data_IF_858522735737
#
_entry.id   IF_858522735737
#
_cell.length_a   1.000
_cell.length_b   1.000
_cell.length_c   1.000
_cell.angle_alpha   90.00
_cell.angle_beta   90.00
_cell.angle_gamma   90.00
#
_symmetry.space_group_name_H-M   'P 1'
#
loop_
_entity.id
_entity.type
_entity.pdbx_description
1 polymer ?
#
# COMPACT_ATOMS: atom_id res chain seq x y z
N UNK A 1 17.83 19.91 -0.84
CA UNK A 1 18.39 18.60 -1.02
C UNK A 1 18.41 18.73 -2.84
N UNK A 2 19.21 18.09 -3.40
CA UNK A 2 18.92 18.39 -4.74
C UNK A 2 18.25 17.01 -5.09
N UNK A 3 17.50 17.03 -6.58
CA UNK A 3 16.36 16.49 -6.96
C UNK A 3 17.23 14.54 -7.70
N UNK A 4 18.33 14.80 -7.85
CA UNK A 4 19.12 13.56 -8.06
C UNK A 4 19.36 12.47 -6.72
N UNK A 5 19.36 13.49 -5.63
CA UNK A 5 19.69 12.79 -4.27
C UNK A 5 18.71 12.46 -3.55
N UNK A 6 17.28 13.15 -3.71
CA UNK A 6 16.21 12.68 -3.64
C UNK A 6 15.35 11.92 -4.03
N UNK A 7 15.40 11.24 -5.43
CA UNK A 7 15.19 10.55 -6.46
C UNK A 7 15.97 9.37 -5.82
N UNK A 8 17.40 9.14 -5.50
CA UNK A 8 17.92 8.05 -5.13
C UNK A 8 17.77 7.46 -3.78
N UNK A 9 17.51 8.29 -2.98
CA UNK A 9 16.54 7.99 -1.67
C UNK A 9 15.07 7.33 -2.01
N UNK A 10 14.04 7.99 -2.48
CA UNK A 10 13.18 7.01 -2.87
C UNK A 10 13.57 6.08 -3.43
N UNK A 11 14.55 6.02 -4.24
CA UNK A 11 15.00 4.63 -5.28
C UNK A 11 15.29 3.57 -4.03
N UNK A 12 15.86 3.82 -2.99
CA UNK A 12 16.72 2.51 -1.95
C UNK A 12 14.81 2.12 -1.06
N UNK A 13 14.42 3.16 -0.71
CA UNK A 13 12.99 3.27 -0.25
C UNK A 13 12.47 2.28 -0.89
N UNK A 14 12.12 2.45 -1.82
CA UNK A 14 11.18 1.20 -2.75
C UNK A 14 11.93 0.24 -3.08
N UNK A 15 13.08 -0.05 -2.97
CA UNK A 15 14.35 -1.26 -3.27
C UNK A 15 14.10 -2.46 -2.16
N UNK A 16 13.79 -1.25 -0.89
CA UNK A 16 13.50 -2.57 0.36
C UNK A 16 12.36 -3.66 0.42
N UNK A 17 11.61 -3.17 -0.16
CA UNK A 17 10.22 -4.42 -0.57
C UNK A 17 11.32 -5.72 -1.08
N UNK A 18 12.46 -5.67 -1.90
CA UNK A 18 12.97 -6.59 -1.91
C UNK A 18 13.62 -7.33 -0.74
N UNK A 19 13.48 -7.39 -0.08
CA UNK A 19 14.13 -7.78 1.51
C UNK A 19 13.20 -8.72 1.97
N UNK A 20 11.55 -8.47 1.68
CA UNK A 20 10.58 -9.37 2.10
C UNK A 20 10.07 -10.33 1.41
N UNK A 21 10.78 -10.21 -0.06
CA UNK A 21 9.93 -12.03 -0.95
C UNK A 21 10.53 -12.75 -1.25
N UNK A 22 12.03 -12.36 -0.31
CA UNK A 22 12.21 -14.12 -0.16
C UNK A 22 11.47 -15.34 0.03
N UNK A 23 10.88 -14.99 1.24
CA UNK A 23 9.29 -15.29 1.87
C UNK A 23 8.73 -16.38 1.01
N UNK A 24 8.47 -15.71 -0.07
CA UNK A 24 8.01 -16.72 -1.50
C UNK A 24 8.05 -18.23 -1.41
N UNK A 25 9.68 -18.07 -1.32
CA UNK A 25 10.67 -19.33 -1.59
C UNK A 25 11.02 -20.73 -0.58
N UNK A 26 10.33 -20.06 0.44
CA UNK A 26 10.23 -21.32 2.18
C UNK A 26 9.36 -22.37 1.56
N UNK A 27 9.78 -23.62 1.96
CA UNK A 27 9.09 -24.49 1.47
C UNK A 27 8.68 -25.54 2.28
N UNK A 28 7.61 -26.46 2.38
CA UNK A 28 7.50 -27.77 3.39
C UNK A 28 6.54 -26.83 4.50
N UNK A 29 6.46 -25.78 5.00
CA UNK A 29 5.26 -25.40 5.88
C UNK A 29 4.71 -25.90 5.90
N UNK A 30 4.34 -26.11 6.76
CA UNK A 30 2.89 -26.90 7.34
C UNK A 30 1.49 -25.56 7.30
N UNK A 31 0.49 -26.55 6.46
CA UNK A 31 -0.83 -26.05 6.14
C UNK A 31 -0.83 -24.77 7.35
N UNK A 32 -0.86 -24.99 8.45
CA UNK A 32 -1.48 -24.03 9.48
C UNK A 32 -0.32 -22.53 9.79
N UNK A 33 0.16 -23.12 9.63
CA UNK A 33 1.91 -22.08 9.44
C UNK A 33 1.88 -21.18 8.62
N UNK A 34 1.46 -21.80 6.96
CA UNK A 34 0.87 -20.78 5.88
C UNK A 34 -0.88 -19.96 6.00
N UNK A 35 -1.26 -20.66 6.97
CA UNK A 35 -2.30 -19.53 7.22
C UNK A 35 -2.22 -18.63 8.61
N UNK A 36 -1.14 -18.95 9.70
CA UNK A 36 -0.65 -17.77 10.43
C UNK A 36 0.31 -16.83 9.71
N UNK A 37 1.06 -16.63 8.63
CA UNK A 37 1.81 -16.21 8.11
C UNK A 37 0.75 -15.39 6.94
N UNK A 38 -0.34 -15.80 6.37
CA UNK A 38 -1.20 -15.21 5.67
C UNK A 38 -2.00 -14.53 6.69
N UNK A 39 -2.54 -14.61 7.63
CA UNK A 39 -2.70 -13.84 8.50
C UNK A 39 -2.39 -12.53 9.14
N UNK A 40 -1.01 -12.93 9.08
CA UNK A 40 -0.02 -11.71 9.81
C UNK A 40 -0.09 -10.37 8.94
N UNK A 41 0.14 -11.35 7.27
CA UNK A 41 0.52 -10.21 6.30
C UNK A 41 -1.13 -9.54 5.99
N UNK A 42 -2.06 -10.05 6.29
CA UNK A 42 -3.38 -9.49 6.25
C UNK A 42 -3.38 -8.92 7.28
N UNK A 43 -2.70 -8.66 8.52
CA UNK A 43 -2.97 -7.27 9.38
C UNK A 43 -2.26 -6.27 9.55
N UNK A 44 -0.97 -6.57 8.89
CA UNK A 44 -0.06 -5.30 7.90
C UNK A 44 -1.27 -4.76 7.28
N UNK A 45 -1.50 -5.59 6.12
CA UNK A 45 -2.48 -4.56 4.90
C UNK A 45 -3.26 -3.73 5.23
N UNK A 46 -4.58 -4.94 6.97
CA UNK A 46 -5.34 -3.63 7.40
C UNK A 46 -5.16 -2.55 8.06
N UNK A 47 -3.97 -2.42 8.70
CA UNK A 47 -3.37 -1.57 9.49
C UNK A 47 -2.59 -0.33 8.19
N UNK A 48 -2.40 -0.62 7.14
CA UNK A 48 -1.93 0.24 5.91
C UNK A 48 -3.37 0.59 5.30
N UNK A 49 -4.17 -0.44 5.02
CA UNK A 49 -6.11 0.46 4.54
C UNK A 49 -6.12 1.36 5.21
N UNK A 50 -6.12 1.26 7.10
CA UNK A 50 -6.80 2.55 7.96
C UNK A 50 -5.68 3.81 7.68
N UNK A 51 -4.48 3.69 7.86
CA UNK A 51 -3.08 4.58 7.29
C UNK A 51 -3.79 5.66 6.29
N UNK A 52 -3.87 4.86 4.94
CA UNK A 52 -4.21 5.18 3.60
C UNK A 52 -5.32 6.22 3.55
N UNK A 53 -6.59 5.79 3.98
CA UNK A 53 -7.66 6.04 4.13
C UNK A 53 -7.64 7.44 5.04
N UNK A 54 -6.75 7.36 6.23
CA UNK A 54 -6.67 8.53 7.27
C UNK A 54 -6.58 9.60 6.40
N UNK A 55 -4.68 9.34 5.72
CA UNK A 55 -4.47 10.29 4.72
C UNK A 55 -5.30 10.93 3.64
N UNK A 56 -5.69 10.06 2.84
CA UNK A 56 -6.70 10.43 1.55
C UNK A 56 -7.67 11.08 2.59
N UNK A 57 -8.35 10.95 3.77
CA UNK A 57 -9.84 11.70 3.83
C UNK A 57 -9.33 13.03 4.93
N UNK A 58 -8.49 13.05 5.17
CA UNK A 58 -7.78 14.03 6.07
C UNK A 58 -8.00 15.48 5.29
N UNK A 59 -7.82 15.56 3.80
CA UNK A 59 -7.61 16.79 2.81
C UNK A 59 -9.37 16.76 2.47
N UNK A 60 -10.24 15.70 2.19
CA UNK A 60 -11.40 15.96 2.10
C UNK A 60 -12.13 16.67 3.00
N UNK A 61 -12.05 16.44 4.27
CA UNK A 61 -12.19 16.60 5.93
C UNK A 61 -12.07 18.54 6.09
N UNK A 62 -10.44 18.43 5.94
CA UNK A 62 -10.54 19.56 5.95
C UNK A 62 -10.97 20.41 4.83
N UNK A 63 -11.26 20.44 3.92
CA UNK A 63 -12.00 21.07 2.82
C UNK A 63 -13.41 21.52 3.00
N UNK A 64 -14.17 20.09 3.73
CA UNK A 64 -15.41 20.67 4.02
C UNK A 64 -15.28 21.41 5.56
N UNK A 65 -14.38 21.38 6.43
CA UNK A 65 -14.48 22.61 7.65
C UNK A 65 -14.06 24.00 7.11
N UNK A 66 -13.69 23.78 5.93
CA UNK A 66 -13.27 25.22 5.40
C UNK A 66 -14.49 25.93 4.81
N UNK A 67 -15.29 24.84 4.11
CA UNK A 67 -16.39 25.35 3.75
C UNK A 67 -17.69 25.35 4.72
N UNK A 68 -17.76 24.74 5.64
CA UNK A 68 -19.07 25.19 6.86
C UNK A 68 -18.61 26.06 7.43
N UNK A 69 -17.41 26.42 7.70
CA UNK A 69 -17.09 27.93 8.07
C UNK A 69 -17.46 27.93 9.97
N UNK A 70 -17.09 26.96 10.56
CA UNK A 70 -17.06 27.15 12.20
C UNK A 70 -15.94 27.95 12.68
N UNK A 71 -14.98 28.83 11.75
CA UNK A 71 -13.79 29.72 12.16
C UNK A 71 -14.00 30.76 11.33
N UNK A 72 -14.58 31.93 11.68
CA UNK A 72 -14.15 32.67 11.67
C UNK A 72 -13.67 33.94 10.06
N UNK A 73 -12.80 32.91 9.53
CA UNK A 73 -11.81 32.90 8.27
C UNK A 73 -12.50 32.76 6.95
N UNK A 74 -13.41 33.06 6.18
CA UNK A 74 -13.79 32.56 5.01
C UNK A 74 -12.43 32.80 3.71
N UNK A 75 -11.58 32.39 3.82
CA UNK A 75 -10.17 31.93 3.29
C UNK A 75 -10.72 30.75 2.36
N UNK A 76 -11.19 31.20 1.23
CA UNK A 76 -10.67 30.82 -0.27
C UNK A 76 -10.64 29.24 -0.64
N UNK A 77 -11.70 28.57 0.19
CA UNK A 77 -12.39 27.02 -0.85
C UNK A 77 -14.00 26.96 -0.70
N UNK A 78 -14.38 27.45 -1.52
CA UNK A 78 -15.70 27.21 -2.31
C UNK A 78 -16.46 25.71 -1.76
N UNK A 79 -17.74 25.42 -1.82
CA UNK A 79 -18.30 24.57 -1.44
C UNK A 79 -17.47 23.37 -3.04
N UNK A 80 -17.36 24.11 -4.03
CA UNK A 80 -16.66 23.43 -5.80
C UNK A 80 -15.10 22.38 -4.77
N UNK A 81 -14.35 22.68 -4.36
CA UNK A 81 -13.53 22.67 -3.59
C UNK A 81 -13.94 21.23 -2.64
N UNK A 82 -14.48 21.32 -1.79
CA UNK A 82 -14.83 19.61 -0.75
C UNK A 82 -15.23 19.20 -2.06
N UNK A 83 -16.32 19.11 -2.76
CA UNK A 83 -17.06 18.18 -3.82
C UNK A 83 -16.06 17.67 -4.72
N UNK A 84 -15.49 18.46 -5.56
CA UNK A 84 -14.23 17.72 -6.18
C UNK A 84 -13.35 16.78 -5.25
N UNK A 85 -12.71 17.34 -3.96
CA UNK A 85 -12.33 16.56 -3.25
C UNK A 85 -12.97 14.84 -3.08
N UNK A 86 -13.87 15.43 -2.31
CA UNK A 86 -14.78 14.05 -1.83
C UNK A 86 -15.17 13.26 -3.44
N UNK A 87 -15.23 13.53 -4.77
CA UNK A 87 -15.56 13.08 -5.82
C UNK A 87 -14.25 12.03 -6.21
N UNK A 88 -13.24 12.81 -6.14
CA UNK A 88 -12.44 12.34 -6.42
C UNK A 88 -11.79 11.07 -5.41
N UNK A 89 -11.74 11.51 -3.98
CA UNK A 89 -11.85 10.52 -3.17
C UNK A 89 -12.70 8.97 -3.58
N UNK A 90 -13.94 9.25 -3.78
CA UNK A 90 -15.05 8.32 -4.21
C UNK A 90 -15.04 7.53 -5.43
N UNK A 91 -14.39 7.94 -6.19
CA UNK A 91 -14.26 7.77 -7.64
C UNK A 91 -12.79 6.81 -7.47
N UNK A 92 -11.94 7.41 -6.81
CA UNK A 92 -10.71 6.60 -6.72
C UNK A 92 -10.77 5.14 -5.38
N UNK A 93 -11.53 5.35 -4.60
CA UNK A 93 -11.65 4.19 -4.41
C UNK A 93 -12.74 3.15 -4.91
N UNK A 94 -13.50 3.64 -5.70
CA UNK A 94 -14.39 3.12 -6.59
C UNK A 94 -13.48 2.15 -7.53
N UNK A 95 -12.68 2.82 -8.56
CA UNK A 95 -11.50 2.75 -9.62
C UNK A 95 -10.72 1.84 -8.96
N UNK A 96 -10.02 2.01 -7.56
CA UNK A 96 -9.10 0.86 -7.38
C UNK A 96 -9.52 -0.32 -6.51
N UNK A 97 -11.03 -0.24 -6.36
CA UNK A 97 -11.62 -1.68 -5.88
C UNK A 97 -12.70 -2.02 -7.24
N UNK A 98 -13.20 -1.72 -8.00
CA UNK A 98 -14.27 -2.41 -8.87
C UNK A 98 -12.84 -2.33 -10.43
N UNK A 99 -11.96 -1.64 -10.59
CA UNK A 99 -10.39 -1.95 -11.33
C UNK A 99 -9.70 -2.88 -11.20
N UNK A 100 -9.37 -3.31 -10.06
CA UNK A 100 -8.80 -4.60 -9.57
C UNK A 100 -9.67 -5.98 -9.86
N UNK A 101 -10.75 -5.91 -9.63
CA UNK A 101 -11.59 -6.80 -9.83
C UNK A 101 -11.67 -7.31 -11.39
N UNK A 102 -11.99 -6.39 -12.38
CA UNK A 102 -11.93 -6.60 -13.73
C UNK A 102 -10.41 -6.63 -14.36
N UNK A 103 -9.41 -5.99 -13.78
CA UNK A 103 -7.85 -6.23 -14.12
C UNK A 103 -7.63 -7.72 -13.80
N UNK A 104 -8.05 -8.67 -12.40
CA UNK A 104 -8.23 -10.10 -12.23
C UNK A 104 -8.90 -10.48 -13.24
N UNK A 105 -9.62 -10.37 -13.29
CA UNK A 105 -10.88 -11.14 -14.24
C UNK A 105 -10.31 -11.38 -15.86
N UNK A 106 -9.62 -9.83 -16.11
CA UNK A 106 -9.52 -9.92 -17.45
C UNK A 106 -8.18 -10.45 -17.84
N UNK A 107 -6.65 -10.69 -16.56
CA UNK A 107 -5.34 -11.27 -16.91
C UNK A 107 -5.75 -12.80 -16.32
N UNK A 108 -6.33 -13.01 -15.35
CA UNK A 108 -6.22 -14.12 -14.80
C UNK A 108 -7.57 -15.14 -15.03
N UNK A 109 -8.57 -14.47 -15.23
CA UNK A 109 -9.65 -15.48 -15.38
C UNK A 109 -10.05 -16.05 -16.43
N UNK A 110 -9.46 -15.74 -17.69
CA UNK A 110 -9.26 -16.79 -18.45
C UNK A 110 -8.54 -18.36 -18.27
N UNK A 111 -7.80 -18.13 -17.52
CA UNK A 111 -7.00 -19.35 -17.11
C UNK A 111 -7.56 -20.38 -16.05
N UNK A 112 -8.73 -19.70 -15.99
CA UNK A 112 -9.86 -20.33 -14.68
C UNK A 112 -11.08 -20.71 -14.67
N UNK A 113 -11.90 -21.59 -15.56
CA UNK A 113 -13.03 -22.25 -15.56
C UNK A 113 -13.43 -23.12 -14.04
N UNK A 114 -14.11 -22.27 -13.18
CA UNK A 114 -14.37 -23.44 -11.87
C UNK A 114 -13.47 -23.04 -10.83
N UNK A 115 -12.82 -22.15 -10.39
CA UNK A 115 -11.79 -22.29 -9.48
C UNK A 115 -12.71 -20.92 -8.52
N UNK A 116 -12.95 -21.06 -7.10
CA UNK A 116 -13.80 -20.06 -6.32
C UNK A 116 -12.40 -19.28 -5.64
N UNK A 117 -11.05 -19.13 -6.06
CA UNK A 117 -10.24 -18.12 -4.96
C UNK A 117 -9.21 -18.25 -6.32
N UNK A 118 -8.56 -16.73 -6.00
CA UNK A 118 -7.52 -16.39 -7.25
C UNK A 118 -6.61 -17.31 -6.88
N UNK A 119 -5.67 -17.50 -7.83
CA UNK A 119 -4.15 -18.77 -7.76
C UNK A 119 -2.94 -17.49 -6.93
N UNK A 120 -2.22 -18.29 -6.34
CA UNK A 120 -1.35 -17.83 -5.23
C UNK A 120 -0.35 -16.18 -6.18
N UNK A 121 -0.12 -16.78 -7.41
CA UNK A 121 0.76 -15.59 -8.25
C UNK A 121 -0.60 -14.37 -8.41
N UNK A 122 -1.46 -14.62 -8.84
CA UNK A 122 -2.59 -13.57 -9.18
C UNK A 122 -2.68 -12.96 -8.34
N UNK A 123 -2.84 -13.46 -6.77
CA UNK A 123 -2.84 -12.90 -5.65
C UNK A 123 -2.02 -12.22 -5.38
N UNK A 124 -0.89 -12.54 -5.43
CA UNK A 124 0.74 -12.00 -5.10
C UNK A 124 0.87 -10.43 -6.11
N UNK A 125 0.02 -10.57 -7.38
CA UNK A 125 0.64 -9.52 -8.31
C UNK A 125 -0.65 -8.36 -7.93
N UNK A 126 -1.74 -8.99 -8.31
CA UNK A 126 -2.87 -8.09 -7.26
C UNK A 126 -2.88 -7.15 -6.34
N UNK A 127 -1.49 -7.63 -5.12
CA UNK A 127 -1.22 -6.75 -3.95
C UNK A 127 -0.16 -6.64 -4.48
N UNK A 128 1.23 -6.56 -5.21
CA UNK A 128 1.95 -5.35 -5.38
C UNK A 128 1.64 -4.65 -6.49
N UNK A 129 0.54 -4.51 -7.19
CA UNK A 129 -0.07 -3.25 -8.29
C UNK A 129 -1.06 -2.69 -6.89
N UNK A 130 -1.81 -2.90 -6.15
CA UNK A 130 -2.29 -2.13 -5.23
C UNK A 130 -0.91 -1.56 -4.12
N UNK A 131 -0.06 -2.08 -3.61
CA UNK A 131 0.93 -1.29 -2.83
C UNK A 131 1.69 -0.80 -3.88
N UNK A 132 1.94 -1.09 -5.05
CA UNK A 132 2.80 0.06 -5.47
C UNK A 132 2.02 1.38 -6.07
N UNK A 133 0.44 1.55 -6.13
CA UNK A 133 -0.21 2.78 -5.91
C UNK A 133 0.15 3.50 -5.20
N UNK A 134 0.19 2.89 -3.51
CA UNK A 134 0.07 3.66 -2.33
C UNK A 134 2.00 3.66 -2.73
N UNK A 135 2.76 3.38 -3.06
CA UNK A 135 3.85 3.53 -2.64
C UNK A 135 4.49 4.74 -3.50
N UNK A 136 3.61 4.99 -4.68
CA UNK A 136 3.77 6.41 -5.35
C UNK A 136 3.11 7.53 -4.45
N UNK A 137 2.52 7.42 -3.75
CA UNK A 137 1.83 8.17 -3.25
C UNK A 137 3.13 8.35 -1.81
N UNK A 138 3.81 7.48 -1.49
CA UNK A 138 4.90 7.65 -0.11
C UNK A 138 6.15 8.59 -1.02
N UNK A 139 6.14 7.94 -2.20
CA UNK A 139 7.64 9.05 -3.08
C UNK A 139 6.87 9.89 -3.62
N UNK A 140 5.70 10.72 -3.57
CA UNK A 140 5.37 11.76 -3.78
C UNK A 140 5.41 12.75 -2.65
N UNK A 141 5.53 12.20 -1.33
CA UNK A 141 5.54 12.97 0.05
C UNK A 141 7.32 13.05 0.34
N UNK A 142 8.01 12.14 -0.18
CA UNK A 142 9.80 12.26 0.16
C UNK A 142 9.94 13.58 -0.99
N UNK A 143 9.54 13.10 -2.53
CA UNK A 143 10.02 14.35 -3.29
C UNK A 143 9.82 15.12 -2.96
N UNK A 144 8.53 16.07 -2.41
CA UNK A 144 7.39 17.44 -1.96
C UNK A 144 8.48 17.86 -0.67
N UNK A 145 8.83 16.75 0.54
CA UNK A 145 9.31 17.26 1.33
C UNK A 145 11.07 17.75 0.91
N UNK A 146 11.63 17.26 0.14
CA UNK A 146 13.04 17.46 -0.30
C UNK A 146 12.79 18.61 -1.37
N UNK A 147 11.92 19.16 -2.22
CA UNK A 147 11.58 20.18 -2.60
C UNK A 147 11.56 21.26 -2.07
N UNK A 148 10.82 21.26 -0.70
CA UNK A 148 10.68 22.62 -0.14
C UNK A 148 11.98 22.73 1.15
N UNK A 149 12.89 21.96 0.99
CA UNK A 149 14.08 22.19 1.76
C UNK A 149 13.51 21.25 3.23
N UNK A 150 12.57 20.48 3.63
CA UNK A 150 12.58 20.03 4.78
C UNK A 150 13.56 18.80 4.81
N UNK A 151 14.26 18.74 4.56
CA UNK A 151 15.44 17.67 4.12
C UNK A 151 15.77 16.61 5.58
N UNK A 152 15.50 17.06 7.06
CA UNK A 152 15.09 16.13 8.00
C UNK A 152 14.34 15.56 7.78
N UNK A 153 13.21 15.78 7.37
CA UNK A 153 11.41 15.21 7.43
C UNK A 153 11.50 14.11 5.87
N UNK A 154 12.54 14.46 4.92
CA UNK A 154 12.21 13.85 3.53
C UNK A 154 13.30 12.91 4.04
N UNK A 155 14.78 12.95 5.18
CA UNK A 155 15.40 11.90 5.56
C UNK A 155 14.29 10.62 6.39
N UNK A 156 13.67 11.10 7.37
CA UNK A 156 12.91 10.28 8.11
C UNK A 156 11.87 9.62 7.59
N UNK A 157 11.00 10.25 6.32
CA UNK A 157 9.89 9.33 5.63
C UNK A 157 10.82 8.30 4.75
N UNK A 158 12.44 9.00 4.38
CA UNK A 158 12.82 7.39 3.51
C UNK A 158 13.32 6.25 4.55
N UNK A 159 13.57 6.67 6.33
CA UNK A 159 13.91 5.33 6.33
C UNK A 159 12.96 4.63 6.70
N UNK A 160 11.57 5.15 7.31
CA UNK A 160 10.44 4.83 7.97
C UNK A 160 9.51 4.14 6.41
N UNK A 161 9.53 4.34 5.36
CA UNK A 161 9.46 3.90 4.59
C UNK A 161 10.15 2.98 3.84
N UNK A 162 11.29 2.78 3.55
CA UNK A 162 12.27 1.74 3.48
C UNK A 162 12.09 0.64 4.31
N UNK A 163 11.25 0.79 5.92
CA UNK A 163 11.32 -0.44 6.75
C UNK A 163 9.72 -1.08 6.44
N UNK A 164 8.96 -0.14 6.04
CA UNK A 164 7.48 -0.07 5.52
C UNK A 164 7.71 -1.12 4.68
N UNK A 165 7.92 -0.99 3.38
CA UNK A 165 8.51 -1.73 2.35
C UNK A 165 8.56 -2.98 2.36
N UNK A 166 9.92 -3.34 3.47
CA UNK A 166 9.96 -4.76 3.86
C UNK A 166 8.96 -5.40 4.35
N UNK A 167 7.90 -5.02 5.37
CA UNK A 167 6.95 -5.90 5.78
C UNK A 167 5.29 -5.91 4.17
N UNK A 168 5.85 -4.92 3.69
CA UNK A 168 4.83 -5.16 2.61
C UNK A 168 5.33 -6.10 1.76
N UNK A 169 6.70 -6.50 1.11
CA UNK A 169 7.28 -7.07 0.26
C UNK A 169 6.79 -8.90 0.94
N UNK A 170 7.15 -8.94 2.25
CA UNK A 170 6.38 -10.09 3.22
C UNK A 170 4.80 -10.36 3.16
N UNK A 171 3.94 -8.95 2.82
CA UNK A 171 2.36 -9.07 2.43
C UNK A 171 2.31 -9.44 0.56
N UNK A 172 3.07 -9.52 -0.64
CA UNK A 172 3.38 -9.88 -1.50
C UNK A 172 3.41 -11.48 -1.55
N UNK A 173 4.74 -11.49 -0.47
CA UNK A 173 4.85 -13.06 -1.00
C UNK A 173 4.34 -14.60 -0.31
N UNK A 174 3.60 -13.93 1.17
CA UNK A 174 2.69 -14.33 1.68
C UNK A 174 2.06 -15.33 1.11
N UNK A 175 1.09 -14.83 0.09
CA UNK A 175 0.24 -16.10 -0.66
C UNK A 175 0.87 -17.00 -1.51
N UNK A 176 2.45 -16.62 -1.88
CA UNK A 176 3.18 -17.55 -2.57
C UNK A 176 3.60 -18.44 -1.97
N UNK A 177 3.76 -18.62 -0.75
CA UNK A 177 3.91 -19.63 0.18
C UNK A 177 2.79 -21.11 -0.13
N UNK A 178 1.63 -20.69 -0.30
CA UNK A 178 0.45 -21.78 -0.87
C UNK A 178 0.71 -22.08 -2.64
N UNK A 179 1.44 -21.67 -2.85
CA UNK A 179 2.08 -22.45 -4.61
C UNK A 179 2.71 -23.65 -4.62
N UNK A 180 2.52 -24.49 -5.18
CA UNK A 180 3.11 -25.70 -5.19
C UNK A 180 4.32 -25.91 -5.95
N UNK A 181 4.45 -24.79 -6.57
CA UNK A 181 5.88 -24.21 -7.73
C UNK A 181 6.54 -23.23 -6.78
N UNK A 182 7.76 -23.48 -6.60
CA UNK A 182 8.73 -22.35 -6.65
C UNK A 182 7.99 -20.67 -6.97
N UNK A 183 8.49 -19.17 -6.11
CA UNK A 183 8.20 -18.53 -7.13
C UNK A 183 9.69 -18.39 -7.64
N UNK A 184 9.72 -18.39 -9.06
CA UNK A 184 10.60 -17.52 -10.00
C UNK A 184 11.56 -16.11 -9.39
N UNK A 185 12.62 -15.92 -9.57
CA UNK A 185 13.54 -15.01 -9.07
C UNK A 185 13.21 -13.62 -10.38
N UNK A 186 12.73 -14.19 -11.52
CA UNK A 186 11.97 -13.38 -12.69
C UNK A 186 10.27 -12.76 -11.63
N UNK A 187 10.10 -13.85 -11.65
CA UNK A 187 8.89 -13.38 -11.05
C UNK A 187 8.69 -12.26 -9.66
N UNK A 188 9.10 -12.45 -9.01
CA UNK A 188 9.72 -11.65 -7.34
C UNK A 188 10.59 -10.70 -7.98
N UNK A 189 11.31 -10.40 -9.10
CA UNK A 189 11.78 -9.21 -9.62
C UNK A 189 10.49 -8.52 -10.06
N UNK A 190 9.80 -9.02 -10.96
CA UNK A 190 8.35 -8.40 -11.45
C UNK A 190 7.92 -7.75 -10.37
N UNK A 191 7.79 -8.66 -9.31
CA UNK A 191 6.54 -8.21 -8.37
C UNK A 191 6.98 -6.97 -7.48
N UNK A 192 8.41 -7.24 -7.06
CA UNK A 192 9.03 -6.55 -6.75
C UNK A 192 9.25 -4.65 -6.77
N UNK A 193 9.49 -4.22 -8.33
CA UNK A 193 9.09 -3.80 -9.44
C UNK A 193 8.06 -3.24 -9.29
N UNK A 194 6.93 -3.67 -9.55
CA UNK A 194 5.20 -3.15 -9.40
C UNK A 194 5.10 -2.52 -8.34
N UNK A 195 5.22 -3.08 -7.05
CA UNK A 195 5.29 -2.74 -5.91
C UNK A 195 6.09 -1.67 -5.08
N UNK A 196 7.55 -1.70 -5.49
CA UNK A 196 8.35 -1.10 -4.82
C UNK A 196 8.23 -0.05 -6.04
N UNK A 197 8.99 -0.50 -7.41
CA UNK A 197 9.30 0.76 -8.06
C UNK A 197 8.35 2.48 -8.33
N UNK A 198 7.44 2.31 -7.83
CA UNK A 198 6.49 3.61 -7.96
C UNK A 198 6.79 4.40 -6.89
N UNK A 199 8.00 4.11 -5.83
CA UNK A 199 8.52 4.45 -4.85
C UNK A 199 9.53 5.86 -5.95
N UNK A 200 10.14 5.15 -6.61
CA UNK A 200 10.97 5.97 -7.29
C UNK A 200 10.18 7.11 -8.45
N UNK A 201 9.48 6.76 -8.76
CA UNK A 201 8.38 7.78 -10.12
C UNK A 201 8.34 8.69 -8.93
N UNK A 202 7.40 8.09 -8.12
CA UNK A 202 6.38 9.02 -6.85
C UNK A 202 7.61 10.62 -6.56
N UNK A 203 8.79 9.97 -6.04
CA UNK A 203 9.87 11.02 -5.38
C UNK A 203 9.93 12.06 -6.98
N UNK A 204 10.18 11.81 -7.84
CA UNK A 204 11.27 12.01 -9.32
C UNK A 204 9.48 13.51 -9.54
N UNK A 205 8.09 12.63 -9.21
CA UNK A 205 7.05 13.96 -9.46
C UNK A 205 6.78 14.66 -8.28
N UNK A 206 7.09 14.07 -6.98
CA UNK A 206 6.71 14.91 -6.04
C UNK A 206 7.82 16.42 -5.70
N UNK A 207 9.08 16.03 -6.02
CA UNK A 207 10.13 16.92 -6.28
C UNK A 207 10.25 17.83 -7.63
N UNK A 208 8.79 17.50 -8.82
CA UNK A 208 9.40 18.31 -9.79
C UNK A 208 7.24 19.49 -9.40
N UNK A 209 6.03 18.77 -9.00
CA UNK A 209 5.25 19.04 -8.75
C UNK A 209 4.48 18.23 -7.76
N UNK A 210 4.02 18.86 -6.59
CA UNK A 210 3.14 18.24 -5.66
C UNK A 210 1.54 19.36 -6.07
N UNK A 211 0.66 17.96 -5.70
CA UNK A 211 -0.47 18.46 -6.22
C UNK A 211 -1.62 17.66 -5.16
N UNK A 212 -1.97 18.40 -3.61
CA UNK A 212 -2.97 17.52 -3.03
C UNK A 212 -4.36 16.73 -3.85
N UNK A 213 -4.54 17.34 -4.65
CA UNK A 213 -5.44 16.08 -5.34
C UNK A 213 -5.16 15.08 -6.24
N UNK A 214 -3.75 15.22 -6.26
CA UNK A 214 -3.52 14.04 -6.94
C UNK A 214 -3.39 12.60 -5.92
N UNK A 215 -2.57 13.69 -4.81
CA UNK A 215 -2.21 12.55 -3.76
C UNK A 215 -3.20 12.05 -3.10
N UNK A 216 -4.44 12.76 -2.98
CA UNK A 216 -6.10 11.91 -2.39
C UNK A 216 -6.14 10.86 -3.46
N UNK A 217 -6.03 11.37 -4.84
CA UNK A 217 -5.92 10.07 -6.05
C UNK A 217 -5.91 8.85 -5.70
N UNK A 218 -4.37 9.18 -5.80
CA UNK A 218 -3.70 8.02 -5.93
C UNK A 218 -3.81 6.95 -4.21
N UNK A 219 -3.91 7.51 -3.14
CA UNK A 219 -4.57 7.21 -1.67
C UNK A 219 -5.81 6.39 -2.09
N UNK A 220 -6.49 6.73 -2.69
CA UNK A 220 -8.19 6.35 -2.77
C UNK A 220 -7.99 5.57 -3.45
N UNK A 221 -7.19 5.26 -4.62
CA UNK A 221 -7.03 4.29 -5.61
C UNK A 221 -6.43 3.20 -5.24
N UNK A 222 -5.23 3.50 -3.99
CA UNK A 222 -4.58 2.49 -3.30
C UNK A 222 -5.62 1.81 -2.58
N UNK A 223 -6.61 2.39 -1.68
CA UNK A 223 -7.24 2.67 -0.87
C UNK A 223 -8.75 1.22 -1.15
N UNK A 224 -9.02 1.56 -2.63
CA UNK A 224 -9.88 0.42 -3.29
C UNK A 224 -9.10 -0.76 -3.28
N UNK A 225 -8.04 -1.07 -4.10
CA UNK A 225 -7.35 -1.46 -4.50
C UNK A 225 -6.98 -2.95 -3.21
N UNK A 226 -6.42 -2.55 -2.19
CA UNK A 226 -6.22 -3.08 -0.60
C UNK A 226 -7.33 -3.79 -0.23
N UNK A 227 -8.98 -2.60 -0.32
CA UNK A 227 -9.97 -3.76 0.07
C UNK A 227 -10.13 -4.68 -0.89
N UNK A 228 -10.40 -4.84 -2.35
CA UNK A 228 -10.04 -5.79 -2.73
C UNK A 228 -8.84 -7.26 -2.32
N UNK A 229 -8.45 -6.58 -2.28
CA UNK A 229 -6.91 -7.57 -1.83
C UNK A 229 -6.92 -8.43 -0.46
N UNK A 230 -7.95 -7.01 0.80
CA UNK A 230 -8.18 -7.87 2.10
C UNK A 230 -9.04 -9.18 1.91
N UNK A 231 -10.29 -8.46 1.11
CA UNK A 231 -11.05 -9.46 1.01
C UNK A 231 -10.65 -10.99 0.32
N UNK A 232 -9.64 -10.91 -0.43
CA UNK A 232 -9.03 -12.49 -0.78
C UNK A 232 -8.19 -13.29 0.08
N UNK A 233 -7.66 -12.34 0.80
CA UNK A 233 -6.17 -12.47 2.15
C UNK A 233 -7.01 -13.35 3.13
N UNK A 234 -8.86 -12.54 3.91
CA UNK A 234 -9.09 -13.38 4.58
C UNK A 234 -9.98 -14.79 4.18
N UNK A 235 -10.33 -14.62 3.05
CA UNK A 235 -10.84 -15.52 2.28
C UNK A 235 -9.66 -17.17 2.19
N UNK A 236 -8.78 -16.64 2.15
CA UNK A 236 -7.66 -17.27 1.95
C UNK A 236 -6.95 -17.91 3.23
N UNK A 237 -7.01 -17.34 4.40
CA UNK A 237 -6.61 -17.56 5.43
C UNK A 237 -7.42 -18.00 6.51
N UNK A 238 -8.49 -17.96 6.16
CA UNK A 238 -9.76 -18.76 7.15
C UNK A 238 -9.92 -20.09 6.57
N UNK A 239 -9.28 -20.31 5.40
CA UNK A 239 -9.02 -21.99 4.87
C UNK A 239 -8.29 -22.47 5.25
N UNK A 240 -6.87 -21.80 5.71
CA UNK A 240 -5.61 -22.08 5.76
C UNK A 240 -5.27 -22.92 6.80
N UNK A 241 -5.76 -21.98 8.32
CA UNK A 241 -5.79 -22.37 9.38
C UNK A 241 -6.92 -21.76 10.37
N UNK A 242 -7.55 -22.07 11.82
CA UNK A 242 -8.46 -22.54 12.60
C UNK A 242 -8.73 -20.40 12.61
N UNK A 243 -9.77 -20.52 13.27
CA UNK A 243 -10.30 -19.20 13.82
C UNK A 243 -9.24 -18.40 14.47
N UNK A 244 -8.99 -18.94 15.82
CA UNK A 244 -7.82 -18.56 16.41
C UNK A 244 -6.68 -18.19 16.03
N UNK A 245 -5.78 -18.85 15.68
CA UNK A 245 -4.69 -19.37 14.41
C UNK A 245 -4.30 -17.80 13.98
N UNK A 246 -6.24 -17.43 12.97
CA UNK A 246 -5.85 -16.86 12.41
C UNK A 246 -6.20 -15.36 12.74
N UNK A 247 -6.93 -15.03 13.89
CA UNK A 247 -7.28 -13.64 14.96
C UNK A 247 -5.72 -13.61 15.22
N UNK A 248 -4.78 -14.44 15.98
CA UNK A 248 -3.16 -14.06 16.68
C UNK A 248 -2.56 -13.30 15.32
N UNK A 249 -2.79 -14.54 14.54
CA UNK A 249 -1.46 -13.99 13.12
C UNK A 249 -2.27 -12.48 12.67
N UNK A 250 -3.07 -12.20 12.68
CA UNK A 250 -3.70 -10.45 12.17
C UNK A 250 -3.51 -9.29 13.28
N UNK A 251 -3.76 -9.91 14.82
CA UNK A 251 -3.25 -8.92 15.84
C UNK A 251 -2.03 -8.63 15.38
N UNK A 252 -0.84 -10.03 15.58
CA UNK A 252 0.34 -9.61 15.38
C UNK A 252 0.98 -8.92 14.34
N UNK A 253 0.36 -9.03 13.16
CA UNK A 253 0.49 -8.21 12.22
C UNK A 253 0.30 -6.92 12.19
N UNK A 254 -1.09 -6.50 12.27
CA UNK A 254 -1.70 -5.15 12.39
C UNK A 254 -0.56 -4.13 14.04
N UNK A 255 -0.44 -5.14 14.77
CA UNK A 255 0.69 -4.40 15.95
C UNK A 255 2.11 -4.43 15.14
N UNK A 256 2.44 -5.04 14.26
CA UNK A 256 3.60 -4.71 13.83
C UNK A 256 3.50 -3.92 12.75
N UNK A 257 3.30 -3.63 11.99
CA UNK A 257 2.70 -2.19 11.01
C UNK A 257 2.70 -1.22 12.07
N UNK A 258 1.84 -1.29 13.01
CA UNK A 258 1.34 0.31 14.29
C UNK A 258 2.91 0.73 14.64
N UNK A 259 3.70 -0.23 14.97
CA UNK A 259 4.43 0.03 15.71
C UNK A 259 5.54 0.48 15.17
N UNK A 260 5.99 0.12 13.65
CA UNK A 260 6.70 0.78 12.60
C UNK A 260 6.30 2.17 12.42
N UNK A 261 4.97 2.20 12.11
CA UNK A 261 4.53 3.93 12.38
C UNK A 261 4.32 4.82 13.47
N UNK A 262 4.34 3.78 14.78
CA UNK A 262 5.00 4.58 16.12
C UNK A 262 5.91 5.14 15.79
N UNK A 263 7.28 4.08 15.19
CA UNK A 263 8.40 4.76 15.44
C UNK A 263 8.85 5.81 14.23
N UNK A 264 8.24 5.56 13.13
CA UNK A 264 8.36 6.91 11.94
C UNK A 264 8.02 8.44 13.18
N UNK A 265 6.77 8.33 13.72
CA UNK A 265 6.58 9.62 13.83
C UNK A 265 7.22 9.79 15.32
N UNK A 266 7.64 9.38 16.28
CA UNK A 266 8.97 9.47 16.85
C UNK A 266 10.01 10.36 16.21
N UNK A 267 10.18 9.23 15.22
CA UNK A 267 11.53 10.25 14.23
C UNK A 267 11.63 11.24 13.57
N UNK A 268 9.91 11.47 13.32
CA UNK A 268 9.91 13.02 13.31
C UNK A 268 9.11 14.26 13.78
N UNK A 269 9.61 13.85 15.07
CA UNK A 269 9.60 14.94 16.89
C UNK A 269 10.90 15.61 16.98
#
# INVERSE_FOLDING_TARGET
MSQPMAVLLGAIAGATIFLGLPVARIRGLPTALQGVLNAFATGILVFLLWDILSHAGGPVETALVQWTGNQGTRVGLGPASFVLMAAIFGVGVGAGLIGLVYFNRAIFGRLRHGAHAPAPRSLAMAIATGLGLHNLSEGLAIGESAHVGAIAFAGVLVVGFALHNITEGFGIAAPMTTDPKPASWGFLALAGLIGGGPTFVGTWIGYLASSEYLNVAFLAIAAGALLYVLNELFHLGRRLCSPPQFAWGLLFGFLTAYATDLFLTALSV
#
